data_IF_252422465559
#
_entry.id   IF_252422465559
#
_cell.length_a   1.000
_cell.length_b   1.000
_cell.length_c   1.000
_cell.angle_alpha   90.00
_cell.angle_beta   90.00
_cell.angle_gamma   90.00
#
_symmetry.space_group_name_H-M   'P 1'
#
loop_
_entity.id
_entity.type
_entity.pdbx_description
1 polymer ?
#
# COMPACT_ATOMS: atom_id res chain seq x y z
N UNK A 1 -6.46 -8.63 -23.34
CA UNK A 1 -7.25 -7.82 -22.86
C UNK A 1 -6.49 -6.37 -23.26
N UNK A 2 -7.27 -5.77 -23.60
CA UNK A 2 -7.17 -4.18 -24.00
C UNK A 2 -7.80 -3.18 -22.78
N UNK A 3 -7.15 -2.06 -22.23
CA UNK A 3 -6.86 -1.29 -21.24
C UNK A 3 -6.82 0.28 -21.96
N UNK A 4 -7.51 1.21 -22.06
CA UNK A 4 -7.75 2.42 -23.19
C UNK A 4 -7.19 3.51 -21.41
N UNK A 5 -6.31 3.97 -21.65
CA UNK A 5 -6.18 5.04 -20.76
C UNK A 5 -5.35 6.29 -21.75
N UNK A 6 -6.72 7.20 -21.84
CA UNK A 6 -6.34 8.60 -22.32
C UNK A 6 -5.93 7.81 -24.18
N UNK A 7 -5.21 7.64 -24.79
CA UNK A 7 -5.20 8.31 -26.65
C UNK A 7 -4.14 6.89 -26.06
N UNK A 8 -3.59 5.91 -25.51
CA UNK A 8 -2.97 4.63 -25.37
C UNK A 8 -3.39 3.29 -25.51
N UNK A 9 -3.52 2.57 -26.34
CA UNK A 9 -4.15 1.03 -25.82
C UNK A 9 -3.11 0.13 -25.65
N UNK A 10 -3.12 0.21 -24.49
CA UNK A 10 -2.29 -1.11 -23.61
C UNK A 10 -2.99 -2.55 -23.79
N UNK A 11 -2.07 -3.62 -24.36
CA UNK A 11 -2.55 -4.68 -24.53
C UNK A 11 -2.21 -5.78 -23.39
N UNK A 12 -2.74 -6.65 -22.16
CA UNK A 12 -2.18 -6.96 -21.57
C UNK A 12 -2.40 -8.75 -21.70
N UNK A 13 -1.55 -9.45 -21.85
CA UNK A 13 -1.46 -10.84 -22.02
C UNK A 13 -0.85 -11.11 -20.97
N UNK A 14 -1.41 -12.84 -20.38
CA UNK A 14 -1.30 -13.59 -19.41
C UNK A 14 -0.87 -14.43 -19.73
N UNK A 15 0.28 -15.10 -18.46
CA UNK A 15 0.82 -16.21 -18.80
C UNK A 15 0.75 -16.77 -17.37
N UNK A 16 0.49 -18.24 -16.95
CA UNK A 16 0.73 -18.75 -15.92
C UNK A 16 2.25 -19.48 -15.73
N UNK A 17 2.49 -19.17 -14.36
CA UNK A 17 4.38 -19.38 -14.77
C UNK A 17 4.19 -20.85 -13.85
N UNK A 18 4.96 -21.82 -14.47
CA UNK A 18 5.52 -23.20 -13.53
C UNK A 18 5.85 -23.02 -12.33
N UNK A 19 5.44 -23.06 -10.92
CA UNK A 19 5.61 -23.00 -9.94
C UNK A 19 6.37 -24.27 -9.57
N UNK A 20 6.62 -25.74 -9.84
CA UNK A 20 7.07 -26.39 -9.70
C UNK A 20 8.70 -26.64 -10.10
N UNK A 21 8.70 -25.97 -11.40
CA UNK A 21 10.21 -25.52 -11.86
C UNK A 21 10.95 -24.84 -10.87
N UNK A 22 10.29 -23.87 -10.42
CA UNK A 22 10.99 -23.15 -9.48
C UNK A 22 11.73 -23.36 -8.02
N UNK A 23 10.45 -24.37 -7.73
CA UNK A 23 10.51 -25.50 -6.14
C UNK A 23 11.94 -26.32 -6.47
N UNK A 24 11.68 -26.95 -7.72
CA UNK A 24 12.62 -28.19 -7.85
C UNK A 24 14.16 -27.57 -8.79
N UNK A 25 14.50 -26.03 -8.07
CA UNK A 25 15.78 -25.04 -8.68
C UNK A 25 16.10 -25.78 -9.61
N UNK A 26 15.04 -26.18 -11.02
CA UNK A 26 15.35 -26.28 -12.37
C UNK A 26 15.35 -25.08 -13.20
N UNK A 27 14.38 -23.73 -12.75
CA UNK A 27 14.57 -22.33 -13.20
C UNK A 27 14.37 -21.65 -12.15
N UNK A 28 15.37 -20.58 -12.11
CA UNK A 28 15.60 -19.47 -10.98
C UNK A 28 14.62 -18.20 -11.18
N UNK A 29 14.03 -18.03 -10.43
CA UNK A 29 13.17 -16.87 -10.70
C UNK A 29 14.26 -15.16 -10.94
N UNK A 30 15.33 -15.37 -10.46
CA UNK A 30 16.60 -14.45 -10.80
C UNK A 30 16.76 -14.65 -12.52
N UNK A 31 16.94 -15.82 -13.03
CA UNK A 31 16.88 -15.92 -14.44
C UNK A 31 15.58 -15.53 -15.26
N UNK A 32 14.20 -15.99 -14.29
CA UNK A 32 13.27 -15.82 -15.79
C UNK A 32 13.11 -14.49 -15.79
N UNK A 33 13.39 -13.49 -14.48
CA UNK A 33 13.38 -11.87 -14.99
C UNK A 33 14.33 -11.28 -15.67
N UNK A 34 15.50 -12.18 -16.05
CA UNK A 34 16.75 -11.80 -16.46
C UNK A 34 16.05 -12.05 -17.90
N UNK A 35 15.56 -12.93 -18.12
CA UNK A 35 15.10 -13.37 -19.57
C UNK A 35 14.41 -12.71 -20.33
N UNK A 36 12.81 -12.64 -19.45
CA UNK A 36 12.32 -11.77 -19.67
C UNK A 36 12.82 -10.05 -20.03
N UNK A 37 13.55 -9.72 -19.23
CA UNK A 37 14.08 -8.32 -19.53
C UNK A 37 14.58 -8.38 -20.84
N UNK A 38 15.77 -9.41 -20.77
CA UNK A 38 16.32 -9.39 -22.34
C UNK A 38 15.79 -9.39 -23.63
N UNK A 39 14.34 -10.52 -24.10
CA UNK A 39 13.42 -10.70 -24.71
C UNK A 39 12.61 -9.13 -24.88
N UNK A 40 13.13 -8.21 -23.90
CA UNK A 40 12.23 -6.00 -23.55
C UNK A 40 11.22 -6.64 -23.50
N UNK A 41 10.25 -7.58 -22.52
CA UNK A 41 8.80 -7.81 -22.05
C UNK A 41 8.97 -6.77 -20.91
N UNK A 42 7.86 -5.99 -20.90
CA UNK A 42 7.58 -5.52 -19.42
C UNK A 42 6.31 -5.51 -19.05
N UNK A 43 6.12 -5.83 -17.70
CA UNK A 43 5.29 -6.31 -17.15
C UNK A 43 5.08 -6.51 -15.67
N UNK A 44 3.78 -7.60 -14.82
CA UNK A 44 3.97 -7.52 -13.35
C UNK A 44 3.99 -8.91 -13.50
N UNK A 45 5.10 -9.55 -12.52
CA UNK A 45 4.41 -10.83 -12.16
C UNK A 45 3.92 -10.99 -10.93
N UNK A 46 2.64 -12.19 -10.47
CA UNK A 46 2.06 -11.69 -9.14
C UNK A 46 2.32 -13.45 -8.89
N UNK A 47 2.42 -13.82 -7.21
CA UNK A 47 2.64 -14.41 -6.78
C UNK A 47 1.59 -14.79 -5.89
N UNK A 48 0.96 -15.67 -6.17
CA UNK A 48 -0.44 -15.53 -5.04
C UNK A 48 -0.40 -17.24 -4.04
N UNK A 49 -0.44 -17.21 -3.03
CA UNK A 49 -0.07 -17.93 -2.10
C UNK A 49 -1.19 -17.98 -0.96
N UNK A 50 -2.39 -18.94 -0.98
CA UNK A 50 -3.10 -19.26 -0.32
C UNK A 50 -3.07 -20.61 0.68
N UNK A 51 -3.12 -20.14 1.75
CA UNK A 51 -3.19 -21.34 2.67
C UNK A 51 -4.38 -21.80 3.28
N UNK A 52 -4.69 -23.49 2.66
CA UNK A 52 -6.07 -23.94 2.41
C UNK A 52 -6.23 -24.51 3.98
N UNK A 53 -7.71 -24.51 4.44
CA UNK A 53 -8.03 -25.20 6.19
C UNK A 53 -7.58 -26.76 6.08
N UNK A 54 -6.74 -27.57 5.04
CA UNK A 54 -6.01 -28.90 5.21
C UNK A 54 -4.67 -28.40 5.59
N UNK A 55 -4.09 -26.76 5.94
CA UNK A 55 -2.95 -26.60 6.62
C UNK A 55 -2.26 -26.48 4.90
N UNK A 56 -2.44 -27.06 3.97
CA UNK A 56 -1.18 -26.99 2.65
C UNK A 56 -1.32 -25.94 2.13
N UNK A 57 -0.47 -25.18 1.95
CA UNK A 57 0.04 -24.36 1.20
C UNK A 57 -0.05 -24.24 -0.15
N UNK A 58 -0.83 -23.47 -1.23
CA UNK A 58 -0.83 -23.58 -2.38
C UNK A 58 -0.76 -22.53 -3.58
N UNK A 59 0.20 -22.42 -4.13
CA UNK A 59 1.15 -21.29 -4.71
C UNK A 59 1.07 -21.42 -6.22
N UNK A 60 0.39 -20.12 -6.96
CA UNK A 60 -0.08 -20.01 -8.53
C UNK A 60 1.20 -18.55 -8.34
N UNK A 61 1.79 -18.70 -9.85
CA UNK A 61 2.27 -17.12 -10.44
C UNK A 61 1.84 -17.07 -11.20
N UNK A 62 1.68 -15.80 -11.74
CA UNK A 62 1.62 -15.33 -12.90
C UNK A 62 2.32 -13.91 -13.37
N UNK A 63 2.51 -13.90 -14.71
CA UNK A 63 2.92 -12.99 -16.18
C UNK A 63 1.93 -12.32 -16.58
N UNK A 64 1.42 -10.81 -16.27
CA UNK A 64 1.10 -9.99 -17.07
C UNK A 64 1.97 -9.49 -18.24
N UNK A 65 1.87 -9.83 -19.35
CA UNK A 65 2.92 -8.77 -19.93
C UNK A 65 2.23 -7.98 -20.44
N UNK A 66 2.51 -6.71 -20.96
CA UNK A 66 2.32 -5.21 -20.82
C UNK A 66 2.62 -5.30 -22.83
N UNK A 67 1.82 -4.84 -23.45
CA UNK A 67 2.36 -4.61 -24.74
C UNK A 67 1.88 -3.23 -24.93
N UNK A 68 2.29 -1.95 -26.25
CA UNK A 68 1.42 -1.14 -26.79
C UNK A 68 1.47 -1.32 -27.92
N UNK A 69 1.21 -2.28 -28.84
CA UNK A 69 0.89 -2.53 -30.08
C UNK A 69 0.35 -3.65 -30.40
N UNK A 70 -0.33 -3.89 -31.01
CA UNK A 70 -1.38 -5.53 -30.91
C UNK A 70 -0.81 -6.10 -31.58
N UNK A 71 0.28 -5.66 -32.98
CA UNK A 71 0.41 -6.91 -34.30
C UNK A 71 2.09 -6.61 -34.45
N UNK A 72 2.24 -6.05 -33.52
CA UNK A 72 4.01 -6.65 -33.30
C UNK A 72 4.25 -8.09 -32.84
N UNK A 73 4.81 -8.14 -34.41
CA UNK A 73 5.28 -9.68 -34.62
C UNK A 73 5.51 -10.46 -33.48
N UNK A 74 4.37 -10.92 -32.62
CA UNK A 74 4.57 -10.89 -31.29
C UNK A 74 5.79 -12.35 -30.96
N UNK A 75 6.93 -12.11 -30.68
CA UNK A 75 7.72 -12.77 -30.47
C UNK A 75 7.03 -13.82 -29.56
N UNK A 76 6.42 -15.06 -29.44
CA UNK A 76 5.73 -16.25 -28.38
C UNK A 76 6.88 -16.00 -27.42
N UNK A 77 6.46 -15.18 -26.59
CA UNK A 77 7.36 -15.10 -25.42
C UNK A 77 6.98 -16.30 -24.49
N UNK A 78 6.10 -16.94 -24.53
CA UNK A 78 6.20 -18.39 -24.25
C UNK A 78 7.01 -19.37 -24.82
N UNK A 79 6.98 -19.54 -25.88
CA UNK A 79 7.63 -20.27 -26.51
C UNK A 79 9.52 -20.03 -26.62
N UNK A 80 9.55 -18.89 -26.67
CA UNK A 80 11.10 -18.01 -26.15
C UNK A 80 11.73 -18.78 -25.04
N UNK A 81 10.92 -18.42 -24.15
CA UNK A 81 11.07 -18.42 -22.27
C UNK A 81 11.32 -20.03 -22.70
N UNK A 82 10.29 -20.61 -22.71
CA UNK A 82 10.39 -21.88 -22.42
C UNK A 82 11.37 -23.11 -23.53
N UNK A 83 11.66 -22.18 -24.62
CA UNK A 83 13.06 -22.92 -25.54
C UNK A 83 14.47 -22.55 -24.54
N UNK A 84 14.53 -21.57 -24.27
CA UNK A 84 15.73 -21.19 -23.32
C UNK A 84 16.03 -21.65 -22.32
N UNK A 85 14.87 -22.05 -21.52
CA UNK A 85 15.58 -23.23 -20.24
C UNK A 85 15.18 -24.70 -20.23
N UNK A 86 14.05 -24.99 -21.46
CA UNK A 86 14.49 -26.21 -21.96
C UNK A 86 13.21 -26.99 -21.18
N UNK A 87 12.37 -26.18 -20.66
CA UNK A 87 10.70 -26.31 -20.04
C UNK A 87 10.30 -25.51 -20.05
N UNK A 88 8.93 -26.60 -19.87
CA UNK A 88 7.29 -25.62 -19.98
C UNK A 88 7.06 -24.70 -18.66
N UNK A 89 7.74 -23.80 -18.76
CA UNK A 89 7.71 -22.56 -17.71
C UNK A 89 6.47 -21.52 -17.71
N UNK A 90 6.16 -21.25 -19.29
CA UNK A 90 5.52 -20.17 -18.99
C UNK A 90 4.32 -20.74 -19.72
N UNK A 91 3.13 -20.46 -19.24
CA UNK A 91 1.77 -21.60 -20.44
C UNK A 91 0.58 -20.00 -20.62
N UNK A 92 0.22 -19.55 -21.46
CA UNK A 92 -0.61 -18.89 -22.19
C UNK A 92 -1.69 -19.28 -21.19
N UNK A 93 -2.73 -18.29 -20.11
CA UNK A 93 -3.58 -18.51 -19.81
C UNK A 93 -4.72 -17.51 -20.16
N UNK A 94 -5.86 -17.63 -20.24
CA UNK A 94 -6.95 -16.80 -20.41
C UNK A 94 -7.49 -16.78 -18.66
N UNK A 95 -7.06 -15.73 -18.11
CA UNK A 95 -7.57 -15.36 -16.99
C UNK A 95 -8.83 -14.78 -17.08
N UNK A 96 -9.58 -15.42 -16.27
CA UNK A 96 -11.26 -14.87 -15.98
C UNK A 96 -10.78 -13.00 -15.34
N UNK A 97 -10.96 -12.60 -15.28
CA UNK A 97 -11.46 -11.37 -15.39
C UNK A 97 -11.69 -11.45 -13.51
N UNK A 98 -12.98 -12.10 -12.69
CA UNK A 98 -13.40 -12.12 -11.51
C UNK A 98 -11.53 -13.24 -10.92
N UNK A 99 -11.15 -13.82 -11.57
CA UNK A 99 -10.13 -14.41 -10.32
C UNK A 99 -9.07 -13.07 -10.18
N UNK A 100 -8.80 -12.39 -11.75
CA UNK A 100 -7.99 -11.19 -11.52
C UNK A 100 -7.97 -10.26 -10.40
N UNK A 101 -9.43 -10.07 -10.70
CA UNK A 101 -9.80 -9.04 -9.57
C UNK A 101 -9.93 -9.63 -8.35
N UNK A 102 -10.44 -10.88 -7.91
CA UNK A 102 -10.14 -11.45 -6.29
C UNK A 102 -8.33 -11.39 -6.73
N UNK A 103 -7.99 -11.64 -6.92
CA UNK A 103 -6.24 -11.46 -6.74
C UNK A 103 -6.06 -10.01 -6.29
N UNK A 104 -6.52 -9.21 -6.78
CA UNK A 104 -6.17 -7.44 -6.72
C UNK A 104 -6.83 -6.81 -5.85
N UNK A 105 -8.19 -7.72 -5.59
CA UNK A 105 -9.10 -7.48 -4.31
C UNK A 105 -8.76 -7.94 -2.97
N UNK A 106 -8.25 -9.58 -2.99
CA UNK A 106 -8.08 -10.04 -1.59
C UNK A 106 -6.30 -10.09 -1.97
N UNK A 107 -5.20 -8.89 -2.93
CA UNK A 107 -4.44 -8.28 -2.41
C UNK A 107 -4.82 -7.44 -1.07
N UNK A 108 -4.41 -7.64 -0.02
CA UNK A 108 -3.79 -6.33 0.90
C UNK A 108 -3.34 -6.00 0.03
N UNK A 109 -2.92 -4.30 -0.42
CA UNK A 109 -2.02 -4.50 -1.36
C UNK A 109 -1.15 -3.64 -0.31
N UNK A 110 -0.24 -4.41 0.46
CA UNK A 110 0.94 -4.34 1.15
C UNK A 110 1.60 -3.35 0.28
N UNK A 111 1.80 -2.35 0.31
CA UNK A 111 2.40 -1.05 -0.36
C UNK A 111 4.04 -1.62 -0.29
N UNK A 112 4.42 -2.55 -0.34
CA UNK A 112 5.80 -3.20 -0.20
C UNK A 112 5.94 -2.98 -2.05
N UNK A 113 5.93 -2.34 -2.74
CA UNK A 113 6.71 -2.45 -4.08
C UNK A 113 7.88 -2.07 -3.53
N UNK A 114 8.43 -3.20 -3.96
CA UNK A 114 10.14 -3.78 -4.35
C UNK A 114 10.20 -3.54 -5.92
N UNK A 115 10.31 -1.76 -6.08
CA UNK A 115 11.02 -1.71 -7.13
C UNK A 115 12.78 -2.12 -7.28
N UNK A 116 13.29 -3.27 -7.65
CA UNK A 116 15.01 -3.07 -8.03
C UNK A 116 15.28 -1.61 -8.71
N UNK A 117 14.86 -0.60 -7.88
CA UNK A 117 15.81 0.62 -8.79
C UNK A 117 16.35 0.87 -7.23
N UNK A 118 18.36 1.48 -7.79
CA UNK A 118 19.08 1.29 -7.56
C UNK A 118 19.15 2.25 -6.16
N UNK A 119 18.85 1.38 -4.69
CA UNK A 119 19.47 1.90 -3.35
C UNK A 119 19.68 2.63 -3.22
N UNK A 120 18.38 4.34 -3.72
CA UNK A 120 18.32 5.89 -2.97
C UNK A 120 17.24 5.64 -1.97
N UNK A 121 16.06 4.53 -2.10
CA UNK A 121 15.17 5.10 -1.60
C UNK A 121 14.99 4.50 -0.19
N UNK A 122 15.72 3.11 0.17
CA UNK A 122 15.94 2.45 1.69
C UNK A 122 16.28 3.39 2.75
N UNK A 123 16.22 4.90 2.13
CA UNK A 123 17.16 5.80 3.28
C UNK A 123 16.02 7.00 2.96
N UNK A 124 14.98 7.56 2.43
CA UNK A 124 14.04 8.31 2.90
C UNK A 124 14.31 8.46 4.35
N UNK A 125 14.76 9.69 4.31
CA UNK A 125 14.51 10.03 6.27
C UNK A 125 13.29 10.16 6.97
N UNK A 126 12.90 10.01 7.79
CA UNK A 126 12.06 9.90 8.18
C UNK A 126 11.34 10.90 8.35
N UNK A 127 11.76 12.39 7.67
CA UNK A 127 11.32 14.12 7.80
C UNK A 127 10.19 14.39 6.79
N UNK A 128 10.05 13.19 5.70
CA UNK A 128 9.19 14.51 4.57
C UNK A 128 8.08 13.69 4.32
N UNK A 129 7.16 13.99 5.42
CA UNK A 129 5.87 14.12 5.13
C UNK A 129 5.14 14.33 3.52
N UNK A 130 4.18 13.66 2.88
CA UNK A 130 3.36 14.71 2.39
C UNK A 130 2.27 15.31 2.62
N UNK A 131 2.63 16.48 3.22
CA UNK A 131 1.44 17.24 4.00
C UNK A 131 0.52 18.08 2.73
N UNK A 132 0.84 17.97 1.77
CA UNK A 132 -0.45 18.20 0.36
C UNK A 132 -1.23 17.32 0.08
N UNK A 133 -1.06 16.14 0.32
CA UNK A 133 -1.85 14.40 -0.17
C UNK A 133 -2.10 13.82 1.04
N UNK A 134 -3.68 14.12 1.42
CA UNK A 134 -4.00 12.93 2.41
C UNK A 134 -3.53 11.76 2.68
N UNK A 135 -4.33 10.90 0.95
CA UNK A 135 -4.27 9.72 1.01
C UNK A 135 -2.28 9.30 1.22
N UNK A 136 -1.50 10.09 0.56
CA UNK A 136 -0.16 9.97 0.61
C UNK A 136 0.49 9.87 2.07
N UNK A 137 0.10 10.69 2.52
CA UNK A 137 0.30 11.20 3.96
C UNK A 137 -0.18 10.14 5.03
N UNK A 138 -1.32 9.69 4.94
CA UNK A 138 -2.36 8.67 5.77
C UNK A 138 -1.27 7.12 5.55
N UNK A 139 -0.69 7.07 4.64
CA UNK A 139 0.11 5.58 3.97
C UNK A 139 1.64 5.68 4.14
N UNK A 140 2.02 7.17 4.50
CA UNK A 140 3.27 7.35 4.80
C UNK A 140 3.05 7.21 6.81
N UNK A 141 1.64 7.71 7.17
CA UNK A 141 2.17 7.67 8.62
C UNK A 141 1.66 5.81 8.88
N UNK A 142 1.15 5.32 8.79
CA UNK A 142 0.58 3.41 8.51
C UNK A 142 2.16 2.99 8.59
N UNK A 143 2.84 3.29 7.68
CA UNK A 143 4.45 2.83 7.37
C UNK A 143 4.99 3.58 8.47
N UNK A 144 4.75 4.42 9.49
CA UNK A 144 6.10 4.80 10.13
C UNK A 144 5.91 4.23 11.66
N UNK A 145 4.23 3.90 11.84
CA UNK A 145 3.72 3.52 12.73
C UNK A 145 4.48 1.86 12.65
N UNK A 146 3.98 1.26 12.21
CA UNK A 146 4.78 -0.29 11.33
C UNK A 146 6.34 -0.48 11.90
N UNK A 147 6.97 0.63 10.92
CA UNK A 147 8.68 0.52 10.99
C UNK A 147 8.79 1.13 12.73
N UNK A 148 8.00 1.47 13.45
CA UNK A 148 8.42 1.87 15.21
C UNK A 148 7.58 0.44 15.64
N UNK A 149 6.99 -0.38 15.26
CA UNK A 149 6.16 -1.07 16.03
C UNK A 149 5.89 -0.84 16.65
N UNK A 150 4.76 0.45 16.50
CA UNK A 150 3.15 1.14 17.19
C UNK A 150 2.32 -0.31 17.11
N UNK A 151 1.69 -0.71 18.33
CA UNK A 151 0.20 -1.41 17.62
C UNK A 151 -1.01 -0.72 17.25
N UNK A 152 -1.49 -1.25 16.11
CA UNK A 152 -2.79 -0.21 15.56
C UNK A 152 -3.80 -1.10 14.48
N UNK A 153 -4.77 -0.53 14.55
CA UNK A 153 -6.15 -0.66 13.51
C UNK A 153 -6.16 0.47 12.97
N UNK A 154 -6.49 -0.08 11.27
CA UNK A 154 -6.98 1.26 10.26
C UNK A 154 -8.27 1.39 10.33
N UNK A 155 -8.88 2.18 10.95
CA UNK A 155 -10.54 1.83 11.28
C UNK A 155 -11.40 2.34 9.55
N UNK A 156 -10.62 3.37 9.12
CA UNK A 156 -10.69 3.91 8.15
C UNK A 156 -9.61 4.77 7.59
N UNK A 157 -9.42 5.09 5.83
CA UNK A 157 -8.08 5.52 5.49
C UNK A 157 -7.25 6.61 6.45
N UNK A 158 -8.14 7.48 7.14
CA UNK A 158 -7.38 9.10 7.76
C UNK A 158 -7.82 8.75 9.22
N UNK A 159 -8.15 7.53 9.79
CA UNK A 159 -8.73 7.23 11.17
C UNK A 159 -7.86 5.94 11.75
N UNK A 160 -7.19 5.84 12.33
CA UNK A 160 -6.31 5.09 13.68
C UNK A 160 -6.74 4.76 14.62
N UNK A 161 -6.62 3.77 15.24
CA UNK A 161 -6.98 3.24 16.52
C UNK A 161 -5.73 2.66 17.15
N UNK A 162 -4.68 3.52 17.66
CA UNK A 162 -4.09 2.85 18.16
C UNK A 162 -3.38 2.60 19.61
N UNK A 163 -2.38 1.61 19.89
CA UNK A 163 -2.34 0.82 20.98
C UNK A 163 -3.63 1.11 22.30
N UNK A 164 -4.54 0.16 21.35
CA UNK A 164 -5.73 0.13 22.39
C UNK A 164 -6.77 1.54 22.85
N UNK A 165 -6.03 2.70 22.82
CA UNK A 165 -6.57 3.59 23.91
C UNK A 165 -6.22 5.35 22.91
N UNK A 166 -5.97 4.99 21.70
CA UNK A 166 -5.44 6.62 21.13
C UNK A 166 -6.28 6.43 19.49
N UNK A 167 -7.28 7.67 19.48
CA UNK A 167 -8.15 7.28 18.31
C UNK A 167 -7.52 8.98 17.25
N UNK A 168 -6.62 8.43 16.86
CA UNK A 168 -6.15 9.63 15.57
C UNK A 168 -6.87 9.82 14.06
N UNK A 169 -7.30 10.67 14.29
CA UNK A 169 -7.80 11.35 12.81
C UNK A 169 -6.93 12.15 12.20
N UNK A 170 -6.90 12.05 11.01
CA UNK A 170 -5.97 12.92 10.05
C UNK A 170 -6.69 13.68 9.17
N UNK A 171 -7.13 14.95 8.90
CA UNK A 171 -7.84 15.79 7.99
C UNK A 171 -7.10 16.62 7.09
N UNK A 172 -7.18 17.04 5.42
CA UNK A 172 -6.92 18.03 5.07
C UNK A 172 -7.61 19.07 5.40
N UNK A 173 -8.63 18.96 5.64
CA UNK A 173 -9.63 20.35 5.63
C UNK A 173 -10.76 20.06 6.99
N UNK A 174 -10.78 21.40 7.19
CA UNK A 174 -11.85 21.40 8.90
C UNK A 174 -13.01 20.86 8.19
N UNK A 175 -13.65 19.63 9.25
CA UNK A 175 -14.93 19.12 8.82
C UNK A 175 -15.68 18.91 10.46
N UNK A 176 -16.65 20.41 10.85
CA UNK A 176 -17.01 20.34 11.86
C UNK A 176 -17.74 18.60 12.53
N UNK A 177 -18.64 18.39 11.13
CA UNK A 177 -19.90 17.29 10.92
C UNK A 177 -18.99 16.49 11.54
N UNK A 178 -17.77 15.85 11.09
CA UNK A 178 -16.83 14.70 10.76
C UNK A 178 -16.62 14.39 12.07
N UNK A 179 -16.03 16.10 12.92
CA UNK A 179 -15.19 15.95 14.29
C UNK A 179 -16.21 15.69 15.03
N UNK A 180 -17.65 16.26 15.31
CA UNK A 180 -18.68 15.78 16.16
C UNK A 180 -18.80 14.83 16.20
N UNK A 181 -19.80 13.89 15.19
CA UNK A 181 -19.51 12.41 15.19
C UNK A 181 -18.34 11.63 16.55
N UNK A 182 -17.27 11.75 15.90
CA UNK A 182 -16.31 11.12 16.24
C UNK A 182 -16.10 11.32 17.41
N UNK A 183 -16.33 12.52 18.01
CA UNK A 183 -16.07 12.78 19.07
C UNK A 183 -17.63 12.46 20.31
N UNK A 184 -18.81 12.57 19.95
CA UNK A 184 -19.55 12.04 20.51
C UNK A 184 -19.71 10.49 20.55
N UNK A 185 -19.13 10.15 20.01
CA UNK A 185 -19.02 8.42 20.10
C UNK A 185 -17.99 7.78 20.60
N UNK A 186 -16.27 8.45 20.71
CA UNK A 186 -15.82 8.05 21.10
C UNK A 186 -14.70 8.80 22.41
N UNK A 187 -15.33 10.19 22.59
CA UNK A 187 -14.41 11.13 23.49
C UNK A 187 -14.33 10.58 24.87
N UNK A 188 -15.16 10.06 25.23
CA UNK A 188 -15.43 9.48 26.57
C UNK A 188 -14.76 7.83 26.99
N UNK A 189 -14.16 7.38 25.68
CA UNK A 189 -13.43 6.19 25.48
C UNK A 189 -12.05 6.19 25.48
N UNK A 190 -11.56 6.90 24.83
CA UNK A 190 -9.90 7.43 24.09
C UNK A 190 -9.31 8.98 23.73
N UNK A 191 -8.41 8.81 23.94
CA UNK A 191 -7.62 9.95 23.83
C UNK A 191 -7.84 9.84 21.80
N UNK A 192 -8.38 11.32 21.64
CA UNK A 192 -8.14 11.56 20.71
C UNK A 192 -7.36 12.63 19.92
N UNK A 193 -6.82 12.51 19.30
CA UNK A 193 -5.59 13.15 18.27
C UNK A 193 -6.48 13.63 16.91
N UNK A 194 -6.22 15.37 16.70
CA UNK A 194 -6.87 15.32 15.68
C UNK A 194 -5.97 16.10 14.63
N UNK A 195 -5.18 15.76 13.57
CA UNK A 195 -4.22 16.30 12.89
C UNK A 195 -5.01 16.83 11.75
N UNK A 196 -4.76 18.32 11.51
CA UNK A 196 -4.69 19.15 10.03
C UNK A 196 -3.77 18.94 9.41
N UNK A 197 -3.64 18.89 8.09
CA UNK A 197 -2.47 19.10 7.42
C UNK A 197 -2.25 20.69 6.69
N UNK A 198 -3.87 21.08 6.31
CA UNK A 198 -3.59 22.62 6.13
C UNK A 198 -3.94 23.52 7.17
N UNK A 199 -2.93 24.69 6.94
CA UNK A 199 -2.66 25.26 8.46
C UNK A 199 -4.20 26.55 8.23
N UNK A 200 -4.99 27.33 7.28
CA UNK A 200 -5.50 27.63 7.54
C UNK A 200 -6.96 27.36 7.71
N UNK A 201 -6.93 25.78 7.54
CA UNK A 201 -7.95 24.97 8.05
C UNK A 201 -7.76 24.49 9.67
N UNK A 202 -6.67 24.04 9.76
CA UNK A 202 -6.60 24.23 11.15
C UNK A 202 -6.17 25.51 12.38
N UNK A 203 -6.36 25.95 11.44
CA UNK A 203 -6.92 27.80 12.29
C UNK A 203 -8.29 28.00 12.34
N UNK A 204 -9.28 27.79 11.87
CA UNK A 204 -10.43 27.31 11.33
C UNK A 204 -11.26 26.51 12.99
N UNK A 205 -10.64 25.63 12.42
CA UNK A 205 -10.54 24.23 13.95
C UNK A 205 -10.33 24.98 15.06
N UNK A 206 -9.21 25.92 15.59
CA UNK A 206 -9.02 26.25 16.22
C UNK A 206 -9.71 27.57 17.11
N UNK A 207 -10.08 28.45 15.92
CA UNK A 207 -10.78 29.52 16.28
C UNK A 207 -12.57 28.92 16.74
N UNK A 208 -13.11 27.86 15.92
CA UNK A 208 -14.83 27.49 16.17
C UNK A 208 -14.50 26.86 16.95
N UNK A 209 -13.93 26.40 17.65
CA UNK A 209 -14.35 24.97 18.43
C UNK A 209 -13.90 25.47 19.74
N UNK A 210 -14.48 25.05 21.20
CA UNK A 210 -14.02 24.95 22.13
C UNK A 210 -13.36 23.47 22.52
N UNK A 211 -12.75 22.72 21.59
CA UNK A 211 -12.42 21.64 21.64
C UNK A 211 -10.92 21.05 21.88
N UNK A 212 -10.36 22.49 22.20
CA UNK A 212 -8.93 23.07 23.12
C UNK A 212 -9.23 22.58 24.85
N UNK A 213 -10.09 23.02 25.20
CA UNK A 213 -10.88 22.68 26.40
C UNK A 213 -11.00 21.58 26.93
N UNK A 214 -10.69 20.57 25.62
CA UNK A 214 -10.93 19.32 26.63
C UNK A 214 -9.78 18.24 26.46
N UNK A 215 -9.61 17.77 27.69
CA UNK A 215 -8.30 17.71 27.79
C UNK A 215 -7.87 16.20 27.54
N UNK A 216 -8.77 15.66 26.82
CA UNK A 216 -8.99 14.18 26.03
C UNK A 216 -8.68 14.50 24.55
N UNK A 217 -8.55 15.38 24.24
CA UNK A 217 -8.81 16.02 23.16
C UNK A 217 -7.30 16.75 22.68
N UNK A 218 -6.35 16.25 21.52
CA UNK A 218 -5.30 16.68 21.08
C UNK A 218 -5.16 17.27 19.60
N UNK A 219 -5.75 18.73 19.37
CA UNK A 219 -5.17 19.32 18.09
C UNK A 219 -3.90 19.49 17.71
N UNK A 220 -3.32 18.81 16.38
CA UNK A 220 -1.80 19.10 15.84
C UNK A 220 -2.07 19.59 14.63
N UNK A 221 -1.21 20.13 14.09
CA UNK A 221 -1.03 20.41 12.93
C UNK A 221 -0.04 20.61 11.80
N UNK A 222 0.33 20.68 10.51
CA UNK A 222 1.66 19.46 10.07
C UNK A 222 2.83 20.47 10.70
N UNK A 223 2.81 21.34 11.60
CA UNK A 223 4.36 21.81 11.96
C UNK A 223 4.98 20.99 13.31
N UNK A 224 3.48 20.81 14.33
CA UNK A 224 3.89 20.43 15.60
C UNK A 224 3.94 18.66 14.96
N UNK A 225 3.71 18.15 14.08
CA UNK A 225 3.68 17.02 13.81
C UNK A 225 4.88 16.81 13.35
N UNK A 226 5.66 17.64 12.66
CA UNK A 226 6.70 17.25 12.21
C UNK A 226 8.12 17.09 13.62
N UNK A 227 7.50 17.82 14.81
CA UNK A 227 8.10 17.75 16.09
C UNK A 227 7.68 16.72 16.61
N UNK A 228 6.71 15.79 16.41
CA UNK A 228 5.99 14.61 17.25
C UNK A 228 6.39 13.49 17.41
N UNK A 229 7.28 13.01 18.01
CA UNK A 229 7.95 11.49 18.26
C UNK A 229 6.54 10.54 18.21
N UNK A 230 6.64 9.90 17.74
CA UNK A 230 5.84 8.63 16.85
C UNK A 230 6.20 7.41 18.42
N UNK A 231 7.30 7.24 18.52
CA UNK A 231 7.34 6.14 19.46
C UNK A 231 7.38 6.93 20.67
N UNK A 232 6.63 8.33 21.12
CA UNK A 232 5.78 8.31 22.24
C UNK A 232 4.17 8.20 21.99
N UNK A 233 3.94 7.81 20.91
CA UNK A 233 2.25 6.96 20.84
C UNK A 233 2.23 6.08 21.74
N UNK A 234 3.44 4.89 21.69
CA UNK A 234 3.63 3.82 22.70
C UNK A 234 3.27 3.68 24.19
N UNK A 235 4.02 4.76 24.85
CA UNK A 235 3.90 5.33 25.99
C UNK A 235 2.93 6.41 26.46
N UNK A 236 1.93 5.83 27.74
CA UNK A 236 1.45 6.37 28.48
C UNK A 236 2.26 7.71 29.22
N UNK A 237 2.25 8.93 28.82
CA UNK A 237 2.27 10.35 29.34
C UNK A 237 2.65 11.31 28.46
N UNK A 238 1.22 11.20 27.23
CA UNK A 238 1.28 12.51 27.03
C UNK A 238 -0.07 13.43 26.76
N UNK A 239 -0.51 13.01 28.97
CA UNK A 239 -1.11 13.59 30.02
C UNK A 239 -0.94 14.69 30.74
N UNK A 240 0.30 15.04 30.57
CA UNK A 240 1.32 15.61 31.65
C UNK A 240 1.61 17.18 31.10
N UNK A 241 0.92 18.65 30.59
CA UNK A 241 1.24 19.68 30.47
C UNK A 241 2.22 19.82 29.04
N UNK A 242 1.12 19.60 27.91
CA UNK A 242 1.44 21.12 26.51
C UNK A 242 0.41 21.58 26.49
#
# INVERSE_FOLDING_TARGET
>A
MIIKQSDTEKFLYFYEINCDLMQSDKVSLHNLLKALNNFNQKGYIIFNIQSLNSGRIVSNAYFINIRYEKDKKSIAIEEEINSLFNYEVLNKSVIHLNHLNCILWRANFSENFYNMTPDSDIFLSLSNYNFQDLSKFSVQFDKTLRLNQVDFHQLKPNLFFIEEKILFLILDFYNPIEISRILEKFFSKYFVIILILNMEEYNKLIESSEIRLLENIKTINFRDFIEFNINKLKYEFILENS
#
